data_IF_931863422897
#
_entry.id   IF_931863422897
#
_cell.length_a   1.000
_cell.length_b   1.000
_cell.length_c   1.000
_cell.angle_alpha   90.00
_cell.angle_beta   90.00
_cell.angle_gamma   90.00
#
_symmetry.space_group_name_H-M   'P 1'
#
loop_
_entity.id
_entity.type
_entity.pdbx_description
1 polymer ?
#
# COMPACT_ATOMS: atom_id res chain seq x y z
N UNK A 1 11.40 -13.39 34.30
CA UNK A 1 11.55 -13.01 33.13
C UNK A 1 11.06 -13.15 31.75
N UNK A 2 9.44 -13.00 31.46
CA UNK A 2 8.52 -13.86 31.39
C UNK A 2 8.01 -13.69 29.68
N UNK A 3 8.79 -13.11 28.98
CA UNK A 3 8.53 -12.29 27.63
C UNK A 3 10.04 -12.98 26.97
N UNK A 4 10.64 -13.48 26.98
CA UNK A 4 11.84 -14.13 25.72
C UNK A 4 11.87 -14.94 24.62
N UNK A 5 12.07 -14.18 23.25
CA UNK A 5 11.53 -15.23 22.14
C UNK A 5 13.04 -14.81 21.53
N UNK A 6 13.21 -15.75 20.25
CA UNK A 6 14.58 -15.65 20.26
C UNK A 6 14.79 -14.77 18.82
N UNK A 7 13.34 -14.31 18.30
CA UNK A 7 13.31 -13.72 17.09
C UNK A 7 12.43 -12.39 17.32
N UNK A 8 12.11 -11.12 17.26
CA UNK A 8 11.24 -10.07 17.24
C UNK A 8 11.23 -9.20 15.88
N UNK A 9 10.23 -10.04 15.53
CA UNK A 9 9.89 -9.23 14.35
C UNK A 9 8.68 -7.96 14.19
N UNK A 10 9.19 -6.52 13.69
CA UNK A 10 8.83 -5.08 13.85
C UNK A 10 7.53 -5.02 12.73
N UNK A 11 6.44 -5.04 12.58
CA UNK A 11 5.61 -4.60 11.27
C UNK A 11 4.66 -6.41 10.81
N UNK A 12 3.46 -6.28 11.04
CA UNK A 12 2.77 -7.09 10.04
C UNK A 12 2.29 -6.98 9.18
N UNK A 13 3.49 -5.89 7.80
CA UNK A 13 2.82 -5.78 6.47
C UNK A 13 3.71 -6.93 5.72
N UNK A 14 3.38 -6.80 4.85
CA UNK A 14 4.05 -8.19 3.63
C UNK A 14 5.45 -8.75 3.86
N UNK A 15 6.11 -8.00 4.27
CA UNK A 15 7.63 -8.23 4.77
C UNK A 15 7.84 -9.35 5.79
N UNK A 16 7.23 -8.53 7.27
CA UNK A 16 6.59 -9.56 8.50
C UNK A 16 6.33 -10.40 8.39
N UNK A 17 4.89 -10.50 7.42
CA UNK A 17 4.19 -12.43 7.74
C UNK A 17 5.03 -13.13 6.91
N UNK A 18 5.54 -12.71 6.37
CA UNK A 18 6.26 -13.52 5.03
C UNK A 18 7.47 -14.01 5.37
N UNK A 19 7.99 -13.63 6.47
CA UNK A 19 9.17 -13.53 7.11
C UNK A 19 9.27 -14.73 8.46
N UNK A 20 8.08 -14.13 8.83
CA UNK A 20 7.25 -15.56 9.86
C UNK A 20 6.55 -16.48 9.37
N UNK A 21 6.37 -16.83 7.96
CA UNK A 21 6.30 -17.78 7.86
C UNK A 21 7.20 -18.77 7.30
N UNK A 22 8.39 -17.76 6.50
CA UNK A 22 9.45 -18.36 6.29
C UNK A 22 10.32 -19.11 7.55
N UNK A 23 10.15 -18.45 8.51
CA UNK A 23 10.93 -19.10 9.95
C UNK A 23 10.57 -20.22 10.09
N UNK A 24 8.85 -20.64 10.00
CA UNK A 24 8.08 -21.50 10.35
C UNK A 24 8.36 -22.87 9.23
N UNK A 25 8.49 -22.48 8.24
CA UNK A 25 8.60 -23.58 7.15
C UNK A 25 9.78 -23.74 6.68
N UNK A 26 11.47 -22.70 6.76
CA UNK A 26 12.61 -23.31 6.41
C UNK A 26 13.05 -23.75 7.22
N UNK A 27 13.27 -23.06 8.82
CA UNK A 27 14.16 -23.09 9.69
C UNK A 27 12.89 -24.08 11.06
N UNK A 28 11.90 -24.71 11.10
CA UNK A 28 11.51 -25.03 11.94
C UNK A 28 10.70 -24.52 13.43
N UNK A 29 11.32 -23.07 13.28
CA UNK A 29 11.23 -22.95 14.55
C UNK A 29 9.83 -22.07 14.47
N UNK A 30 9.17 -21.67 15.84
CA UNK A 30 7.95 -21.15 16.45
C UNK A 30 8.21 -20.39 17.03
N UNK A 31 9.26 -19.94 17.85
CA UNK A 31 9.76 -18.94 19.17
C UNK A 31 9.89 -17.45 18.14
N UNK A 32 9.23 -16.81 18.06
CA UNK A 32 9.16 -15.70 17.67
C UNK A 32 7.98 -14.73 17.84
N UNK A 33 8.10 -13.67 17.84
CA UNK A 33 7.06 -12.14 18.34
C UNK A 33 6.81 -11.58 17.26
N UNK A 34 5.41 -11.10 16.46
CA UNK A 34 5.27 -10.16 15.56
C UNK A 34 4.65 -9.21 16.27
N UNK A 35 4.94 -7.97 16.03
CA UNK A 35 4.75 -6.70 16.98
C UNK A 35 4.53 -5.67 15.69
N UNK A 36 2.91 -5.18 15.50
CA UNK A 36 2.87 -4.26 14.53
C UNK A 36 2.05 -3.25 15.03
N UNK A 37 2.94 -1.62 14.93
CA UNK A 37 2.37 -0.57 15.50
C UNK A 37 0.41 -0.17 15.21
N UNK A 38 0.00 -0.48 14.10
CA UNK A 38 -1.32 -0.06 13.52
C UNK A 38 -2.15 -0.71 14.36
N UNK A 39 -3.30 0.09 14.65
CA UNK A 39 -4.47 -0.93 14.73
C UNK A 39 -4.47 -2.19 14.25
N UNK A 40 -4.11 -2.26 13.05
CA UNK A 40 -4.22 -3.75 12.62
C UNK A 40 -3.11 -4.00 11.08
N UNK A 41 -2.73 -5.46 10.99
CA UNK A 41 -1.81 -6.02 9.99
C UNK A 41 -2.42 -6.02 8.61
N UNK A 42 -1.16 -5.76 7.75
CA UNK A 42 -1.04 -5.66 5.97
C UNK A 42 -0.62 -4.54 6.10
N UNK A 43 0.27 -3.91 7.20
CA UNK A 43 1.22 -2.52 6.79
C UNK A 43 0.63 -1.39 6.10
N UNK A 44 0.99 -1.08 5.45
CA UNK A 44 0.60 -0.16 3.58
C UNK A 44 -0.50 -0.26 3.56
N UNK A 45 -1.20 -1.44 2.73
CA UNK A 45 -2.57 -1.64 2.64
C UNK A 45 -3.27 -0.79 4.19
N UNK A 46 -2.90 -1.20 5.24
CA UNK A 46 -4.26 -0.78 6.61
C UNK A 46 -4.19 0.30 6.95
N UNK A 47 -2.76 1.10 6.84
CA UNK A 47 -2.83 2.38 6.71
C UNK A 47 -3.52 3.43 5.54
N UNK A 48 -3.91 2.90 5.00
CA UNK A 48 -4.18 3.04 3.50
C UNK A 48 -5.43 3.38 2.99
N UNK A 49 -6.45 3.64 3.68
CA UNK A 49 -8.06 3.24 3.63
C UNK A 49 -9.00 4.08 2.41
N UNK A 50 -8.88 5.37 1.76
CA UNK A 50 -8.92 5.97 0.91
C UNK A 50 -9.73 5.45 -0.11
N UNK A 51 -10.32 6.53 -0.59
CA UNK A 51 -11.72 6.02 -1.65
C UNK A 51 -10.68 5.66 -2.81
N UNK A 52 -10.88 4.17 -3.34
CA UNK A 52 -10.19 4.04 -4.30
C UNK A 52 -8.68 3.58 -4.80
N UNK A 53 -8.07 3.54 -3.53
CA UNK A 53 -6.93 2.77 -2.79
C UNK A 53 -6.84 1.52 -3.03
N UNK A 54 -5.05 0.96 -4.26
CA UNK A 54 -5.39 -0.14 -4.40
C UNK A 54 -3.94 -0.40 -5.15
N UNK A 55 -3.07 -1.47 -5.32
CA UNK A 55 -1.96 -1.91 -5.62
C UNK A 55 -2.08 -1.31 -7.48
N UNK A 56 -0.75 -1.00 -7.85
CA UNK A 56 -0.46 -0.87 -9.72
C UNK A 56 -0.10 -2.03 -9.63
N UNK A 57 0.15 -3.19 -8.68
CA UNK A 57 0.45 -4.45 -9.30
C UNK A 57 -0.25 -5.59 -8.94
N UNK A 58 -0.46 -6.11 -10.53
CA UNK A 58 -2.09 -6.94 -10.18
C UNK A 58 -1.85 -7.94 -9.39
N UNK A 59 -2.93 -8.49 -8.70
CA UNK A 59 -2.63 -9.19 -7.66
C UNK A 59 -2.58 -10.71 -7.62
N UNK A 60 -2.58 -11.44 -8.93
CA UNK A 60 -1.73 -12.89 -8.70
C UNK A 60 -0.28 -12.91 -8.84
N UNK A 61 -0.05 -11.60 -8.87
CA UNK A 61 1.63 -11.42 -9.09
C UNK A 61 1.82 -10.70 -7.46
N UNK A 62 0.56 -9.77 -7.04
CA UNK A 62 1.11 -9.32 -5.98
C UNK A 62 0.65 -10.00 -5.03
N UNK A 63 1.53 -11.05 -4.52
CA UNK A 63 0.81 -12.23 -3.69
C UNK A 63 1.63 -13.02 -3.25
N UNK A 64 2.24 -13.80 -2.29
CA UNK A 64 3.06 -14.66 -2.20
C UNK A 64 2.73 -15.71 -3.25
N UNK A 65 4.43 -15.71 -3.53
CA UNK A 65 4.22 -16.92 -4.60
C UNK A 65 4.25 -18.22 -3.67
N UNK A 66 4.56 -18.50 -2.98
CA UNK A 66 4.43 -19.78 -2.20
C UNK A 66 3.18 -19.85 -1.42
N UNK A 67 1.19 -18.74 -1.86
CA UNK A 67 0.51 -18.75 -1.26
C UNK A 67 -0.44 -18.30 -2.02
N UNK A 68 -1.01 -18.71 -3.44
CA UNK A 68 -1.64 -18.36 -4.08
C UNK A 68 -3.15 -18.06 -3.81
N UNK A 69 -3.37 -16.97 -4.74
CA UNK A 69 -5.31 -17.24 -4.20
C UNK A 69 -6.47 -17.03 -5.45
N UNK A 70 -6.38 -17.76 -6.01
CA UNK A 70 -7.69 -17.98 -6.82
C UNK A 70 -8.90 -17.29 -6.76
N UNK A 71 -9.27 -16.93 -5.83
CA UNK A 71 -10.44 -16.23 -5.91
C UNK A 71 -10.38 -14.59 -5.86
N UNK A 72 -9.34 -14.18 -6.04
CA UNK A 72 -9.40 -12.28 -5.97
C UNK A 72 -10.41 -12.11 -7.21
N UNK A 73 -11.32 -11.01 -6.40
CA UNK A 73 -12.55 -10.21 -7.26
C UNK A 73 -12.21 -9.88 -8.48
N UNK A 74 -11.15 -8.64 -8.69
CA UNK A 74 -10.24 -7.75 -9.44
C UNK A 74 -9.10 -7.75 -9.42
N UNK A 75 -8.31 -7.58 -10.79
CA UNK A 75 -6.98 -7.36 -11.01
C UNK A 75 -6.49 -6.57 -9.84
N UNK A 76 -6.90 -6.09 -9.31
CA UNK A 76 -6.36 -4.85 -8.01
C UNK A 76 -6.98 -5.25 -6.37
N UNK A 77 -6.58 -5.51 -5.32
CA UNK A 77 -7.14 -5.72 -4.19
C UNK A 77 -6.79 -4.65 -2.78
N UNK A 78 -7.35 -5.10 -1.75
CA UNK A 78 -7.72 -4.34 -0.22
C UNK A 78 -7.95 -5.05 0.70
N UNK A 79 -8.37 -4.41 2.00
CA UNK A 79 -7.43 -4.66 3.61
C UNK A 79 -7.72 -6.08 4.37
N UNK A 80 -7.33 -6.30 5.16
CA UNK A 80 -7.41 -6.83 6.74
C UNK A 80 -6.40 -7.23 7.24
N UNK A 81 -6.32 -7.59 9.11
CA UNK A 81 -6.05 -6.59 10.15
C UNK A 81 -5.54 -7.16 11.63
N UNK A 82 -4.88 -6.77 12.59
CA UNK A 82 -4.21 -6.86 13.63
C UNK A 82 -2.68 -5.93 14.30
N UNK A 83 -2.52 -6.11 15.21
CA UNK A 83 -2.00 -4.99 16.23
C UNK A 83 -1.28 -4.80 17.64
N UNK A 84 -0.28 -3.66 17.32
CA UNK A 84 0.95 -3.19 19.05
C UNK A 84 2.14 -2.58 18.47
N UNK A 85 2.48 -1.41 19.52
CA UNK A 85 3.34 -0.22 18.36
C UNK A 85 4.61 -0.36 19.29
N UNK A 86 5.60 0.20 18.72
CA UNK A 86 7.24 -0.06 19.36
C UNK A 86 7.52 1.78 18.95
N UNK A 87 8.46 1.96 20.08
CA UNK A 87 8.42 3.35 20.62
C UNK A 87 10.17 3.36 20.19
N UNK A 88 11.50 2.27 21.25
CA UNK A 88 12.25 2.04 20.67
C UNK A 88 13.15 0.74 20.77
N UNK A 89 14.46 1.04 20.31
CA UNK A 89 15.15 -0.71 20.03
C UNK A 89 16.91 -0.45 20.64
N UNK A 90 17.28 -1.06 21.70
CA UNK A 90 18.56 -0.49 21.96
C UNK A 90 19.45 -2.00 22.36
N UNK A 91 20.70 -1.89 21.33
CA UNK A 91 21.27 -3.73 21.61
C UNK A 91 22.39 -3.05 22.69
N UNK A 92 22.30 -3.96 23.70
CA UNK A 92 22.58 -4.65 24.90
C UNK A 92 23.95 -5.58 24.33
N UNK A 93 25.40 -5.11 24.55
CA UNK A 93 26.80 -5.24 24.36
C UNK A 93 27.05 -6.15 25.19
N UNK A 94 26.65 -6.45 26.57
CA UNK A 94 26.46 -7.65 27.53
C UNK A 94 26.31 -8.93 27.22
N UNK A 95 24.53 -8.69 27.33
CA UNK A 95 23.71 -9.98 26.81
C UNK A 95 23.70 -10.74 25.50
N UNK A 96 24.27 -9.33 24.27
CA UNK A 96 24.06 -9.92 23.13
C UNK A 96 22.87 -9.59 22.64
N UNK A 97 22.01 -8.91 22.87
CA UNK A 97 20.26 -9.26 22.69
C UNK A 97 19.97 -7.49 22.40
N UNK A 98 18.95 -7.34 21.93
CA UNK A 98 18.17 -6.01 21.67
C UNK A 98 17.07 -5.96 22.82
N UNK A 99 16.77 -5.03 23.55
CA UNK A 99 16.16 -4.51 24.71
C UNK A 99 15.16 -3.32 23.48
N UNK A 100 14.24 -3.80 23.54
CA UNK A 100 12.82 -3.06 22.15
C UNK A 100 11.42 -2.61 23.96
N UNK A 101 11.26 -1.30 23.52
CA UNK A 101 10.27 -0.80 24.47
C UNK A 101 9.35 -0.46 23.41
N UNK A 102 8.09 -1.39 23.80
CA UNK A 102 6.59 -1.87 23.08
C UNK A 102 5.66 -0.73 23.66
N UNK A 103 4.63 0.18 23.41
CA UNK A 103 3.59 0.43 23.40
C UNK A 103 2.19 -0.24 23.23
N UNK A 104 1.21 -0.73 24.08
CA UNK A 104 0.09 -1.59 23.75
C UNK A 104 -0.52 -0.04 23.05
N UNK A 105 -1.41 0.09 22.45
CA UNK A 105 -1.76 0.91 21.92
C UNK A 105 -3.80 1.13 22.37
N UNK A 106 -4.37 -0.05 23.01
CA UNK A 106 -5.50 -0.06 23.46
C UNK A 106 -5.38 0.47 25.42
N UNK A 107 -4.45 -0.11 25.99
CA UNK A 107 -4.38 -0.08 27.89
C UNK A 107 -3.10 1.17 27.56
N UNK A 108 -2.45 1.98 26.33
CA UNK A 108 -1.64 3.39 26.55
C UNK A 108 -0.34 2.64 27.18
N UNK A 109 -0.12 1.17 28.10
CA UNK A 109 0.91 0.95 29.02
C UNK A 109 2.20 0.93 27.78
N UNK A 110 3.30 0.79 28.58
CA UNK A 110 4.59 0.85 27.97
C UNK A 110 5.22 -0.75 28.54
N UNK A 111 5.52 -1.64 27.82
CA UNK A 111 6.16 -2.53 28.81
C UNK A 111 7.46 -2.99 27.49
N UNK A 112 8.56 -3.96 27.91
CA UNK A 112 9.87 -4.06 27.68
C UNK A 112 10.37 -5.84 27.02
N UNK A 113 10.69 -5.86 25.69
CA UNK A 113 10.86 -7.40 25.42
C UNK A 113 12.14 -7.05 25.05
N UNK A 114 12.93 -8.59 25.28
CA UNK A 114 13.90 -8.98 24.26
C UNK A 114 14.58 -9.83 23.53
N UNK A 115 15.18 -9.67 22.40
CA UNK A 115 15.80 -10.56 21.33
C UNK A 115 16.57 -10.74 21.01
N UNK A 116 17.22 -11.77 20.59
CA UNK A 116 18.58 -11.77 19.73
C UNK A 116 18.86 -11.42 18.61
N UNK A 117 17.85 -11.08 17.86
CA UNK A 117 17.81 -10.85 16.33
C UNK A 117 16.40 -9.66 16.20
N UNK A 118 16.31 -8.76 15.67
CA UNK A 118 15.65 -8.12 15.77
C UNK A 118 15.64 -7.69 14.06
N UNK A 119 14.34 -7.25 13.10
CA UNK A 119 13.74 -7.44 11.90
C UNK A 119 12.95 -5.94 11.75
N UNK A 120 13.53 -4.96 11.09
CA UNK A 120 12.43 -4.07 10.89
C UNK A 120 11.75 -4.17 9.29
N UNK A 121 9.93 -4.28 9.34
CA UNK A 121 9.51 -4.56 8.26
C UNK A 121 8.50 -3.46 7.96
N UNK A 122 8.87 -2.33 8.79
CA UNK A 122 7.63 -1.26 8.91
C UNK A 122 7.02 -0.18 7.64
N UNK A 123 8.07 -0.61 6.58
CA UNK A 123 7.46 -0.16 5.53
C UNK A 123 7.66 1.31 5.61
N UNK A 124 7.67 1.60 3.90
CA UNK A 124 8.85 2.78 3.37
C UNK A 124 7.61 4.33 3.42
N UNK A 125 6.52 3.89 3.22
CA UNK A 125 4.99 4.21 3.08
C UNK A 125 4.00 4.40 4.17
N UNK A 126 4.20 4.22 5.54
CA UNK A 126 2.98 4.05 6.69
C UNK A 126 3.37 4.91 7.58
N UNK A 127 4.00 6.40 7.39
CA UNK A 127 3.75 7.35 7.91
C UNK A 127 3.90 8.52 7.32
N UNK A 128 2.40 9.29 7.21
CA UNK A 128 1.99 10.55 6.80
C UNK A 128 3.04 11.62 6.91
N UNK A 129 2.94 12.30 5.99
CA UNK A 129 4.04 13.76 6.35
C UNK A 129 2.98 14.63 6.85
N UNK A 130 3.07 14.96 7.62
CA UNK A 130 2.41 16.10 8.61
C UNK A 130 2.45 17.66 7.54
N UNK A 131 0.96 18.13 7.35
CA UNK A 131 0.86 19.22 6.91
C UNK A 131 1.00 20.32 7.45
N UNK A 132 2.61 21.03 6.75
CA UNK A 132 2.96 22.05 7.55
C UNK A 132 2.90 23.42 6.64
N UNK A 133 1.69 23.61 6.38
CA UNK A 133 1.51 25.09 5.68
C UNK A 133 0.58 26.40 6.38
N UNK A 134 1.48 27.27 6.07
CA UNK A 134 1.23 28.80 6.86
C UNK A 134 -0.35 28.84 6.79
N UNK A 135 -0.96 29.10 8.05
CA UNK A 135 -2.43 29.05 7.85
C UNK A 135 -3.49 27.89 8.14
N UNK A 136 -2.71 26.94 8.10
CA UNK A 136 -3.34 25.14 7.76
C UNK A 136 -4.32 25.26 9.13
N UNK A 137 -4.04 25.75 10.32
CA UNK A 137 -4.81 25.68 11.74
C UNK A 137 -5.72 26.67 11.72
N UNK A 138 -6.25 27.88 10.94
CA UNK A 138 -7.59 28.70 11.12
C UNK A 138 -8.26 28.84 10.08
N UNK A 139 -8.24 27.33 9.27
CA UNK A 139 -8.78 26.32 8.33
C UNK A 139 -10.52 25.68 9.19
N UNK A 140 -11.40 26.14 8.94
CA UNK A 140 -12.36 26.14 9.55
C UNK A 140 -13.16 24.71 8.62
N UNK A 141 -12.63 24.54 7.88
CA UNK A 141 -13.03 22.88 7.33
C UNK A 141 -12.57 21.99 7.91
N UNK A 142 -12.78 20.40 7.70
CA UNK A 142 -12.32 18.66 7.85
C UNK A 142 -10.77 18.96 7.11
N UNK A 143 -9.85 18.47 7.77
CA UNK A 143 -8.34 18.44 7.48
C UNK A 143 -7.72 16.96 7.57
N UNK A 144 -7.75 16.14 7.08
CA UNK A 144 -6.97 14.77 6.94
C UNK A 144 -5.66 14.82 5.97
N UNK A 145 -4.80 14.16 6.28
CA UNK A 145 -3.85 13.03 5.28
C UNK A 145 -4.90 11.61 4.94
N UNK A 146 -4.22 11.40 3.38
CA UNK A 146 -5.10 9.90 2.83
C UNK A 146 -4.74 9.03 3.64
N UNK A 147 -2.97 9.05 4.22
CA UNK A 147 -2.54 8.06 4.89
C UNK A 147 -3.53 7.53 6.49
N UNK A 148 -4.51 8.70 6.81
CA UNK A 148 -5.06 8.92 8.07
C UNK A 148 -6.78 9.20 7.99
N UNK A 149 -7.23 8.42 6.99
CA UNK A 149 -8.26 8.65 5.93
C UNK A 149 -9.62 8.63 7.20
N UNK A 150 -10.39 9.90 6.94
CA UNK A 150 -11.56 9.92 8.28
C UNK A 150 -12.68 9.18 7.23
N UNK A 151 -13.25 8.29 7.91
CA UNK A 151 -14.33 7.50 7.44
C UNK A 151 -15.44 7.89 7.51
N UNK A 152 -15.86 8.68 8.42
CA UNK A 152 -17.16 9.85 8.66
C UNK A 152 -17.17 10.87 8.00
N UNK A 153 -16.01 11.12 7.40
CA UNK A 153 -15.96 12.36 6.31
C UNK A 153 -16.66 12.08 5.16
N UNK A 154 -18.15 13.13 5.07
CA UNK A 154 -19.17 12.59 3.28
C UNK A 154 -18.54 14.23 2.64
N UNK A 155 -18.21 13.38 1.62
CA UNK A 155 -17.39 14.26 0.42
C UNK A 155 -18.74 15.38 -0.66
N UNK A 156 -19.92 14.44 -0.54
CA UNK A 156 -20.49 14.37 -1.40
C UNK A 156 -21.30 16.11 -1.43
N UNK A 157 -21.54 16.25 -2.65
CA UNK A 157 -21.70 18.01 -2.33
C UNK A 157 -21.03 19.01 -1.85
N UNK A 158 -19.78 18.47 -1.78
CA UNK A 158 -19.20 20.02 -1.01
C UNK A 158 -17.73 20.37 -1.42
N UNK A 159 -17.27 21.48 -1.68
CA UNK A 159 -16.30 21.71 -2.00
C UNK A 159 -15.04 21.00 -1.96
N UNK A 160 -13.73 20.39 -2.37
CA UNK A 160 -13.03 19.83 -1.58
C UNK A 160 -11.86 20.63 -2.49
N UNK A 161 -10.57 20.94 -1.32
CA UNK A 161 -9.25 20.82 -1.81
C UNK A 161 -8.92 19.41 -1.69
N UNK A 162 -7.49 19.59 -2.56
CA UNK A 162 -6.83 18.17 -2.87
C UNK A 162 -5.64 18.25 -3.25
N UNK A 163 -4.55 18.41 -1.79
CA UNK A 163 -3.32 18.92 -2.15
C UNK A 163 -2.32 17.77 -2.01
N UNK A 164 -1.40 18.12 -3.81
CA UNK A 164 -0.85 16.44 -4.26
C UNK A 164 -1.63 16.09 -5.26
N UNK A 165 -0.82 15.30 -5.84
CA UNK A 165 -1.23 14.53 -7.48
C UNK A 165 -0.59 13.28 -7.33
N UNK A 166 0.44 12.83 -6.47
CA UNK A 166 0.79 11.61 -6.54
C UNK A 166 -0.49 10.30 -6.48
N UNK A 167 -0.15 9.42 -6.27
CA UNK A 167 -0.99 8.35 -6.39
C UNK A 167 -1.99 8.01 -5.36
N UNK A 168 -2.20 8.20 -4.26
CA UNK A 168 -3.09 8.67 -3.57
C UNK A 168 -4.68 9.50 -4.16
N UNK A 169 -3.90 10.48 -4.55
CA UNK A 169 -4.56 11.50 -5.48
C UNK A 169 -5.42 10.93 -6.90
N UNK A 170 -4.68 10.84 -7.71
CA UNK A 170 -4.56 9.90 -8.96
C UNK A 170 -5.81 8.81 -8.57
N UNK A 171 -5.74 8.36 -7.32
CA UNK A 171 -6.76 6.98 -7.43
C UNK A 171 -8.09 7.48 -6.66
N UNK A 172 -8.19 8.64 -5.72
CA UNK A 172 -8.96 9.34 -4.76
C UNK A 172 -10.16 10.19 -5.75
N UNK A 173 -9.59 10.93 -6.73
CA UNK A 173 -10.38 12.26 -7.32
C UNK A 173 -11.15 11.60 -8.02
N UNK A 174 -10.51 10.51 -9.35
CA UNK A 174 -11.84 10.15 -9.81
C UNK A 174 -13.23 9.52 -9.49
N UNK A 175 -12.53 8.80 -8.23
CA UNK A 175 -13.81 8.66 -7.37
C UNK A 175 -14.67 9.84 -6.29
N UNK A 176 -14.03 10.38 -6.34
CA UNK A 176 -14.59 11.64 -5.53
C UNK A 176 -15.56 12.59 -6.51
N UNK A 177 -14.90 12.45 -7.66
CA UNK A 177 -15.73 13.47 -9.05
C UNK A 177 -16.72 12.96 -9.30
N UNK A 178 -17.19 11.35 -9.35
CA UNK A 178 -18.10 10.47 -10.07
C UNK A 178 -19.20 9.70 -9.41
N UNK A 179 -20.54 9.61 -10.41
CA UNK A 179 -21.87 9.08 -9.96
C UNK A 179 -22.63 10.09 -8.59
N UNK A 180 -23.24 9.59 -7.80
CA UNK A 180 -24.02 9.77 -7.12
C UNK A 180 -23.74 10.61 -5.58
N UNK A 181 -23.04 10.34 -5.32
CA UNK A 181 -21.96 11.09 -4.30
C UNK A 181 -21.01 11.86 -4.75
N UNK A 182 -20.94 12.27 -5.81
CA UNK A 182 -19.96 13.13 -6.13
C UNK A 182 -19.92 14.75 -5.42
N UNK A 183 -18.30 14.98 -5.22
CA UNK A 183 -17.76 16.56 -4.60
C UNK A 183 -18.62 17.69 -5.43
N UNK A 184 -19.39 18.42 -4.99
CA UNK A 184 -19.50 19.57 -5.82
C UNK A 184 -18.57 19.81 -6.32
N UNK A 185 -17.27 20.59 -6.67
CA UNK A 185 -15.91 20.69 -6.71
C UNK A 185 -15.01 20.22 -6.64
N UNK A 186 -13.93 19.69 -6.95
CA UNK A 186 -12.89 19.49 -6.69
C UNK A 186 -11.83 20.40 -6.82
N UNK A 187 -10.90 21.22 -6.07
CA UNK A 187 -9.55 21.84 -6.57
C UNK A 187 -8.44 20.98 -6.16
N UNK A 188 -7.40 20.94 -7.15
CA UNK A 188 -6.32 19.95 -7.10
C UNK A 188 -5.15 20.60 -6.95
N UNK A 189 -4.08 21.12 -5.95
CA UNK A 189 -2.74 20.83 -6.72
C UNK A 189 -1.46 20.56 -6.61
N UNK A 190 -1.21 20.71 -7.93
CA UNK A 190 0.26 19.61 -8.33
C UNK A 190 1.28 20.54 -8.01
N UNK A 191 2.23 20.10 -7.29
CA UNK A 191 3.63 20.79 -7.39
C UNK A 191 4.53 20.48 -8.95
N UNK A 192 4.17 19.04 -9.39
CA UNK A 192 5.25 18.82 -10.16
C UNK A 192 4.13 18.05 -11.38
N UNK A 193 4.35 17.97 -12.65
CA UNK A 193 3.82 17.02 -13.17
C UNK A 193 3.72 15.45 -13.41
N UNK A 194 2.87 14.62 -13.30
CA UNK A 194 2.96 13.41 -13.09
C UNK A 194 2.43 12.60 -14.50
N UNK A 195 3.12 11.71 -15.02
CA UNK A 195 2.35 10.98 -16.23
C UNK A 195 1.66 9.92 -15.82
N UNK A 196 0.21 9.86 -16.64
CA UNK A 196 -1.02 9.13 -15.99
C UNK A 196 -1.34 8.33 -17.28
N UNK A 197 -1.00 6.93 -17.39
CA UNK A 197 -1.67 5.66 -17.94
C UNK A 197 -2.71 5.42 -17.48
N UNK A 198 -3.72 4.33 -18.36
CA UNK A 198 -4.59 4.27 -18.50
C UNK A 198 -4.36 2.89 -17.39
N UNK A 199 -5.45 2.29 -15.92
CA UNK A 199 -5.31 1.39 -15.68
C UNK A 199 -6.31 0.53 -15.85
N UNK A 200 -6.40 0.02 -16.96
CA UNK A 200 -7.70 -1.25 -16.75
C UNK A 200 -7.94 -1.93 -15.34
N UNK A 201 -8.58 -2.39 -14.84
CA UNK A 201 -9.31 -3.29 -13.52
C UNK A 201 -10.88 -3.72 -13.74
N UNK A 202 -10.34 -4.78 -15.27
CA UNK A 202 -12.02 -5.81 -14.92
C UNK A 202 -12.28 -6.33 -13.80
N UNK A 203 -13.46 -6.89 -13.91
CA UNK A 203 -13.98 -8.09 -12.64
C UNK A 203 -13.52 -9.25 -13.63
N UNK A 204 -12.88 -10.10 -12.91
CA UNK A 204 -12.91 -11.39 -13.20
C UNK A 204 -14.01 -12.37 -13.29
N UNK A 205 -14.22 -12.96 -14.61
CA UNK A 205 -15.41 -13.43 -14.96
C UNK A 205 -15.18 -14.89 -14.08
N UNK A 206 -16.57 -15.62 -13.80
CA UNK A 206 -16.82 -16.78 -13.50
C UNK A 206 -15.57 -17.92 -13.86
N UNK A 207 -15.64 -17.78 -15.38
CA UNK A 207 -15.15 -19.01 -15.89
C UNK A 207 -13.44 -18.65 -15.75
N UNK A 208 -12.53 -17.26 -16.11
CA UNK A 208 -11.44 -17.13 -15.30
C UNK A 208 -11.35 -17.32 -14.24
N UNK A 209 -12.25 -17.30 -13.17
CA UNK A 209 -12.00 -17.82 -11.42
C UNK A 209 -11.89 -19.29 -11.31
N UNK A 210 -12.37 -19.63 -12.09
CA UNK A 210 -12.79 -21.16 -12.18
C UNK A 210 -11.53 -22.00 -12.92
N UNK A 211 -10.78 -21.43 -14.23
CA UNK A 211 -9.48 -21.26 -14.89
C UNK A 211 -7.84 -21.46 -14.00
N UNK A 212 -8.35 -20.23 -13.03
CA UNK A 212 -7.27 -20.38 -12.09
C UNK A 212 -7.31 -20.94 -11.16
N UNK A 213 -8.35 -21.66 -10.39
CA UNK A 213 -8.48 -22.62 -9.54
C UNK A 213 -8.31 -23.87 -9.79
N UNK A 214 -8.82 -24.69 -11.32
CA UNK A 214 -8.77 -25.97 -11.28
C UNK A 214 -8.23 -26.48 -12.20
N UNK A 215 -7.59 -25.53 -13.06
CA UNK A 215 -6.83 -25.85 -14.38
C UNK A 215 -5.64 -25.77 -14.10
N UNK A 216 -4.32 -27.09 -13.78
CA UNK A 216 -3.31 -26.83 -13.37
C UNK A 216 -2.25 -26.23 -14.23
N UNK A 217 -1.29 -25.37 -13.46
CA UNK A 217 -0.46 -24.65 -13.66
C UNK A 217 -0.77 -23.42 -14.16
N UNK A 218 -2.34 -23.28 -14.44
CA UNK A 218 -2.71 -21.94 -14.82
C UNK A 218 -2.17 -21.30 -13.56
N UNK A 219 -2.31 -20.55 -13.10
CA UNK A 219 -2.15 -19.40 -12.17
C UNK A 219 -0.93 -19.13 -12.39
N UNK A 220 -0.07 -20.37 -12.16
CA UNK A 220 1.54 -20.16 -12.21
C UNK A 220 2.16 -19.36 -13.62
N UNK A 221 1.54 -19.66 -15.05
CA UNK A 221 1.78 -19.43 -16.10
C UNK A 221 1.19 -17.88 -16.05
N UNK A 222 0.28 -17.64 -15.64
CA UNK A 222 -0.70 -16.67 -15.89
C UNK A 222 0.38 -15.19 -14.75
N UNK A 223 0.70 -15.78 -13.91
CA UNK A 223 2.05 -15.18 -12.49
C UNK A 223 3.35 -14.69 -13.65
N UNK A 224 3.72 -15.70 -14.23
CA UNK A 224 4.96 -15.81 -15.15
C UNK A 224 4.55 -14.88 -16.13
N UNK A 225 3.32 -15.06 -16.92
CA UNK A 225 3.34 -13.64 -18.26
C UNK A 225 3.52 -12.02 -17.39
N UNK A 226 2.62 -12.39 -16.13
CA UNK A 226 2.42 -10.69 -15.44
C UNK A 226 3.78 -10.42 -14.96
N UNK A 227 4.77 -11.16 -14.87
CA UNK A 227 6.23 -10.92 -14.29
C UNK A 227 7.21 -10.43 -15.77
N UNK A 228 6.49 -11.32 -16.88
CA UNK A 228 7.37 -10.57 -17.97
C UNK A 228 6.85 -9.32 -18.42
N UNK A 229 5.34 -9.09 -18.49
CA UNK A 229 5.01 -7.95 -18.78
C UNK A 229 5.54 -6.71 -17.89
N UNK A 230 6.06 -7.31 -16.39
CA UNK A 230 6.36 -5.64 -15.64
C UNK A 230 8.14 -5.57 -16.17
N UNK A 231 8.69 -6.77 -16.23
CA UNK A 231 10.11 -6.78 -16.57
C UNK A 231 10.49 -6.04 -17.89
N UNK A 232 9.47 -6.25 -19.05
CA UNK A 232 10.00 -5.56 -19.87
C UNK A 232 9.50 -3.94 -19.64
N UNK A 233 8.46 -3.61 -18.72
CA UNK A 233 8.67 -1.78 -18.14
C UNK A 233 10.31 -1.94 -17.73
N UNK A 234 10.99 -2.40 -17.55
CA UNK A 234 12.35 -2.25 -16.85
C UNK A 234 13.36 -2.00 -17.95
N UNK A 235 12.78 -2.38 -18.91
CA UNK A 235 14.04 -1.65 -20.27
C UNK A 235 13.34 -0.10 -20.56
N UNK A 236 12.28 0.48 -20.42
CA UNK A 236 11.93 1.58 -20.29
C UNK A 236 13.01 2.82 -19.77
N UNK A 237 13.23 2.20 -18.17
CA UNK A 237 14.35 3.04 -17.22
C UNK A 237 15.88 3.00 -17.66
N UNK A 238 16.29 1.98 -18.85
CA UNK A 238 17.24 2.04 -19.85
C UNK A 238 18.10 3.71 -20.20
N UNK A 239 18.64 4.67 -19.62
CA UNK A 239 19.30 5.67 -20.53
C UNK A 239 19.15 5.69 -21.81
N UNK A 240 20.15 4.98 -22.19
CA UNK A 240 20.50 4.40 -23.58
C UNK A 240 19.58 3.97 -24.79
N UNK A 241 18.93 3.15 -23.92
CA UNK A 241 17.80 2.26 -25.12
C UNK A 241 16.74 2.58 -24.76
N UNK A 242 16.09 3.03 -23.73
CA UNK A 242 14.40 3.42 -23.38
C UNK A 242 14.04 4.33 -24.18
N UNK A 243 14.92 5.27 -24.81
CA UNK A 243 14.10 6.41 -25.18
C UNK A 243 13.19 6.35 -26.33
N UNK A 244 12.90 5.41 -26.93
CA UNK A 244 11.65 5.58 -27.91
C UNK A 244 10.60 4.36 -27.03
N UNK A 245 10.83 3.58 -26.02
CA UNK A 245 9.92 3.04 -25.55
C UNK A 245 9.27 4.08 -24.77
N UNK A 246 9.95 4.69 -23.48
CA UNK A 246 9.88 6.73 -23.55
C UNK A 246 9.19 7.50 -23.90
N UNK A 247 8.82 7.45 -25.49
CA UNK A 247 8.03 8.04 -26.64
C UNK A 247 6.80 7.92 -26.35
N UNK A 248 6.89 6.67 -26.45
CA UNK A 248 5.39 5.68 -26.75
C UNK A 248 5.05 5.73 -25.54
N UNK A 249 4.78 5.34 -24.27
CA UNK A 249 4.23 5.74 -23.21
C UNK A 249 4.33 7.49 -22.82
N UNK A 250 4.68 8.27 -23.25
CA UNK A 250 4.67 9.83 -22.99
C UNK A 250 3.45 10.11 -24.03
N UNK A 251 3.34 9.61 -25.41
CA UNK A 251 2.70 9.70 -26.27
C UNK A 251 0.97 9.02 -25.75
N UNK A 252 1.09 7.47 -25.30
CA UNK A 252 -0.16 7.24 -24.52
C UNK A 252 -0.63 7.92 -23.66
N UNK A 253 -0.08 8.44 -22.56
CA UNK A 253 -0.73 9.19 -21.64
C UNK A 253 -0.82 10.80 -21.80
N UNK A 254 0.33 11.33 -22.65
CA UNK A 254 -0.50 12.51 -22.99
C UNK A 254 -1.80 12.42 -23.89
N UNK A 255 -2.22 11.33 -24.95
CA UNK A 255 -3.37 10.86 -25.35
C UNK A 255 -4.46 10.47 -24.38
N UNK A 256 -4.19 9.72 -23.69
CA UNK A 256 -5.19 9.34 -22.36
C UNK A 256 -5.46 10.88 -21.61
N UNK A 257 -4.85 11.54 -20.89
CA UNK A 257 -5.02 12.76 -20.61
C UNK A 257 -5.77 14.17 -21.47
N UNK A 258 -5.45 13.80 -22.80
CA UNK A 258 -6.26 14.81 -23.69
C UNK A 258 -7.74 14.15 -23.72
N UNK A 259 -7.93 13.24 -24.02
CA UNK A 259 -8.81 12.43 -24.25
C UNK A 259 -10.04 12.13 -23.10
N UNK A 260 -9.88 12.59 -21.85
CA UNK A 260 -9.93 12.85 -20.48
C UNK A 260 -10.65 14.30 -20.44
N UNK A 261 -9.93 15.21 -20.60
CA UNK A 261 -10.04 16.71 -20.23
C UNK A 261 -10.48 17.68 -21.28
N UNK A 262 -10.59 17.03 -22.85
CA UNK A 262 -11.20 18.18 -23.62
C UNK A 262 -12.34 18.98 -23.94
N UNK A 263 -12.72 18.65 -22.57
CA UNK A 263 -14.37 19.28 -22.32
C UNK A 263 -13.97 19.98 -20.78
N UNK A 264 -12.84 20.17 -20.18
CA UNK A 264 -12.71 20.97 -19.06
C UNK A 264 -12.06 22.24 -18.85
N UNK A 265 -11.33 22.85 -19.90
CA UNK A 265 -10.22 23.41 -20.01
C UNK A 265 -11.02 24.94 -20.32
N UNK A 266 -11.20 25.75 -18.91
CA UNK A 266 -11.86 27.00 -19.20
C UNK A 266 -11.04 27.94 -18.19
#
# INVERSE_FOLDING_TARGET
MDHYHDVLIIGAGMSGIGFAIQLIRQYGTRNFQLVEKSGHIGGTWHMNSYPGCGCDVPSHFYSYSFALNPYWPRKFAFNVRLETAVEAATWNTTSGTWSISLRDLKTSETFECCCKILVSAVGALSVPKEFDVPGASTFQGKMFHTAKWDHSFNWTNKEVIVIGNGCSATQAVPVMSDGRGAAKKITQFGRQAHWLAERPNPKYSALFKWTMKWVPLAMRLYRAKLYWEKEKDFRGFDVETGAETRREWSKEAADYIRGKFSGQVS
#
